data_IF_131820867742
#
_entry.id   IF_131820867742
#
_cell.length_a   1.000
_cell.length_b   1.000
_cell.length_c   1.000
_cell.angle_alpha   90.00
_cell.angle_beta   90.00
_cell.angle_gamma   90.00
#
_symmetry.space_group_name_H-M   'P 1'
#
loop_
_entity.id
_entity.type
_entity.pdbx_description
1 polymer ?
#
# COMPACT_ATOMS: atom_id res chain seq x y z
N UNK A 1 11.62 -2.82 -33.42
CA UNK A 1 11.07 -1.82 -32.61
C UNK A 1 10.82 -3.26 -31.28
N UNK A 2 12.24 -3.45 -30.49
CA UNK A 2 12.15 -5.03 -29.73
C UNK A 2 11.07 -3.80 -28.39
N UNK A 3 9.95 -4.44 -28.00
CA UNK A 3 9.08 -4.04 -27.13
C UNK A 3 9.92 -4.79 -25.74
N UNK A 4 10.32 -4.18 -25.05
CA UNK A 4 11.63 -4.78 -23.87
C UNK A 4 9.66 -5.00 -23.38
N UNK A 5 9.40 -5.99 -22.66
CA UNK A 5 8.25 -6.04 -21.82
C UNK A 5 8.53 -5.84 -20.72
N UNK A 6 9.11 -4.56 -20.04
CA UNK A 6 9.57 -4.63 -18.41
C UNK A 6 8.32 -4.69 -17.40
N UNK A 7 8.97 -5.67 -16.96
CA UNK A 7 8.24 -6.42 -15.86
C UNK A 7 8.28 -5.83 -14.64
N UNK A 8 6.98 -5.66 -13.92
CA UNK A 8 7.10 -5.19 -12.87
C UNK A 8 8.42 -5.15 -11.59
N UNK A 9 9.10 -4.48 -10.88
CA UNK A 9 10.13 -4.17 -10.13
C UNK A 9 9.72 -4.41 -8.57
N UNK A 10 10.07 -5.33 -7.76
CA UNK A 10 9.65 -5.71 -6.40
C UNK A 10 10.72 -4.15 -5.69
N UNK A 11 9.84 -3.17 -4.97
CA UNK A 11 10.88 -2.19 -4.29
C UNK A 11 11.10 -2.82 -2.88
N UNK A 12 9.79 -3.06 -2.52
CA UNK A 12 9.43 -3.37 -0.97
C UNK A 12 8.63 -4.85 -1.10
N UNK A 13 9.02 -5.66 -0.13
CA UNK A 13 8.41 -6.88 0.41
C UNK A 13 8.50 -7.78 1.59
N UNK A 14 8.02 -7.17 2.26
CA UNK A 14 8.06 -7.21 4.26
C UNK A 14 7.02 -7.67 5.09
N UNK A 15 7.09 -8.64 5.79
CA UNK A 15 6.41 -8.97 6.36
C UNK A 15 6.70 -8.79 8.28
N UNK A 16 6.41 -7.59 9.21
CA UNK A 16 6.43 -7.43 10.20
C UNK A 16 5.56 -8.04 11.44
N UNK A 17 5.75 -9.32 12.01
CA UNK A 17 4.59 -10.02 12.77
C UNK A 17 5.27 -9.80 14.68
N UNK A 18 4.12 -9.85 15.29
CA UNK A 18 4.29 -8.91 16.94
C UNK A 18 3.73 -9.81 17.51
N UNK A 19 4.17 -9.67 19.19
CA UNK A 19 3.53 -10.98 19.87
C UNK A 19 2.80 -10.31 20.56
N UNK A 20 1.76 -9.24 20.30
CA UNK A 20 1.15 -8.72 20.33
C UNK A 20 -0.39 -9.69 19.74
N UNK A 21 -0.20 -10.48 18.78
CA UNK A 21 -1.00 -10.42 17.51
C UNK A 21 -1.26 -9.74 16.29
N UNK A 22 -0.89 -8.75 16.47
CA UNK A 22 -0.35 -7.83 14.84
C UNK A 22 0.52 -7.93 14.31
N UNK A 23 0.72 -7.79 13.04
CA UNK A 23 1.27 -7.80 11.81
C UNK A 23 1.18 -6.26 10.93
N UNK A 24 2.35 -6.48 10.25
CA UNK A 24 2.16 -5.00 9.33
C UNK A 24 2.72 -5.77 8.24
N UNK A 25 2.05 -5.71 6.65
CA UNK A 25 2.34 -6.25 5.40
C UNK A 25 2.59 -4.89 4.55
N UNK A 26 3.84 -4.89 3.97
CA UNK A 26 4.35 -3.33 3.16
C UNK A 26 4.80 -4.41 2.08
N UNK A 27 4.09 -4.08 0.55
CA UNK A 27 4.85 -4.53 -0.37
C UNK A 27 4.03 -3.44 -1.40
N UNK A 28 5.29 -3.34 -1.94
CA UNK A 28 5.30 -1.86 -3.30
C UNK A 28 6.61 -2.54 -4.77
N UNK A 29 5.95 -2.02 -5.65
CA UNK A 29 5.97 -2.46 -6.66
C UNK A 29 6.80 -1.13 -7.83
N UNK A 30 7.79 -1.08 -8.29
CA UNK A 30 7.14 0.23 -9.92
C UNK A 30 7.31 -0.87 -10.98
N UNK A 31 6.12 -0.47 -11.27
CA UNK A 31 5.39 -0.74 -12.91
C UNK A 31 6.16 0.27 -13.70
N UNK A 32 6.12 -0.74 -15.26
CA UNK A 32 6.90 -0.48 -16.09
C UNK A 32 5.93 0.71 -16.78
N UNK A 33 4.78 0.63 -16.93
CA UNK A 33 3.40 2.01 -17.00
C UNK A 33 2.74 1.89 -15.56
N UNK A 34 1.89 3.27 -15.91
CA UNK A 34 0.94 3.45 -14.38
C UNK A 34 -0.08 2.85 -14.42
N UNK A 35 -0.66 2.75 -13.41
CA UNK A 35 -1.91 2.07 -13.50
C UNK A 35 -3.17 2.87 -13.33
N UNK A 36 -3.41 3.24 -14.26
CA UNK A 36 -4.74 4.04 -14.38
C UNK A 36 -5.94 4.17 -13.17
N UNK A 37 -6.39 4.99 -12.73
CA UNK A 37 -6.32 6.32 -12.95
C UNK A 37 -5.06 6.71 -12.17
N UNK A 38 -3.89 6.34 -11.81
CA UNK A 38 -2.77 6.88 -10.97
C UNK A 38 -1.81 7.13 -12.05
N UNK A 39 -1.44 8.43 -11.91
CA UNK A 39 -0.61 9.17 -12.94
C UNK A 39 0.89 8.67 -12.17
N UNK A 40 1.55 7.66 -11.43
CA UNK A 40 2.48 7.19 -10.89
C UNK A 40 2.59 5.70 -11.42
N UNK A 41 4.05 5.46 -11.45
CA UNK A 41 4.54 4.16 -11.89
C UNK A 41 4.82 3.00 -10.44
N UNK A 42 3.96 3.17 -9.85
CA UNK A 42 3.63 2.79 -8.53
C UNK A 42 2.46 1.74 -8.29
N UNK A 43 3.23 0.09 -7.53
CA UNK A 43 1.77 -0.36 -7.39
C UNK A 43 2.11 -0.60 -5.88
N UNK A 44 0.91 -0.67 -4.79
CA UNK A 44 1.30 -0.96 -3.58
C UNK A 44 0.22 -1.67 -2.76
N UNK A 45 0.59 -2.53 -1.80
CA UNK A 45 -0.40 -3.06 -0.97
C UNK A 45 -0.28 -2.99 0.27
N UNK A 46 -0.28 -2.02 1.60
CA UNK A 46 0.23 -2.30 3.14
C UNK A 46 -0.80 -2.78 3.82
N UNK A 47 -0.79 -3.27 5.02
CA UNK A 47 -1.93 -3.87 5.37
C UNK A 47 -1.18 -3.81 7.28
N UNK A 48 -2.22 -3.23 7.80
CA UNK A 48 -2.31 -3.79 9.24
C UNK A 48 -3.47 -4.30 9.83
N UNK A 49 -2.89 -5.37 10.36
CA UNK A 49 -3.79 -6.62 10.64
C UNK A 49 -3.32 -6.96 12.37
N UNK A 50 -4.74 -6.99 12.96
CA UNK A 50 -4.80 -7.30 14.20
C UNK A 50 -5.52 -8.12 15.00
N UNK A 51 -5.31 -9.55 14.92
CA UNK A 51 -6.21 -10.55 15.68
C UNK A 51 -6.99 -11.03 14.02
N UNK A 52 -6.44 -10.88 12.96
CA UNK A 52 -6.88 -11.65 11.73
C UNK A 52 -7.47 -10.15 10.92
N UNK A 53 -7.71 -9.52 11.78
CA UNK A 53 -8.51 -8.29 11.07
C UNK A 53 -7.61 -7.34 10.09
N UNK A 54 -7.85 -6.78 8.80
CA UNK A 54 -7.15 -5.58 8.47
C UNK A 54 -7.74 -4.08 9.04
N UNK A 55 -7.29 -3.31 9.97
CA UNK A 55 -7.69 -2.19 10.35
C UNK A 55 -7.03 -0.69 9.72
N UNK A 56 -5.90 -1.33 9.22
CA UNK A 56 -5.40 -0.09 8.19
C UNK A 56 -5.05 -0.84 6.91
N UNK A 57 -5.56 -0.20 5.94
CA UNK A 57 -4.96 -0.25 4.76
C UNK A 57 -4.77 0.85 3.33
N UNK A 58 -3.45 0.63 2.75
CA UNK A 58 -3.23 1.52 1.59
C UNK A 58 -2.91 0.57 0.54
N UNK A 59 -3.70 0.59 -0.20
CA UNK A 59 -4.08 -0.16 -1.56
C UNK A 59 -4.29 0.67 -3.04
N UNK A 60 -3.55 0.37 -4.24
CA UNK A 60 -3.92 1.10 -5.06
C UNK A 60 -4.35 -0.14 -6.09
N UNK A 61 -5.97 0.10 -6.73
CA UNK A 61 -6.43 -0.68 -7.79
C UNK A 61 -6.73 0.13 -9.12
N UNK A 62 -6.81 -0.67 -10.36
CA UNK A 62 -7.16 -0.11 -11.77
C UNK A 62 -8.92 0.20 -11.69
N UNK A 63 -9.07 1.51 -12.18
CA UNK A 63 -10.23 1.65 -12.29
C UNK A 63 -10.28 2.73 -11.26
N UNK A 64 -9.68 2.42 -9.55
CA UNK A 64 -10.15 3.05 -8.38
C UNK A 64 -9.14 4.16 -8.19
N UNK A 65 -8.11 4.05 -8.58
CA UNK A 65 -6.78 4.87 -7.66
C UNK A 65 -6.29 4.33 -6.82
N UNK A 66 -5.54 5.28 -6.28
CA UNK A 66 -5.24 5.32 -4.57
C UNK A 66 -6.19 5.48 -3.86
N UNK A 67 -6.14 4.80 -2.47
CA UNK A 67 -6.87 4.75 -1.67
C UNK A 67 -6.37 3.98 -0.08
N UNK A 68 -7.00 4.47 0.91
CA UNK A 68 -7.13 4.01 2.10
C UNK A 68 -7.98 3.50 2.84
N UNK A 69 -8.07 2.55 3.66
CA UNK A 69 -8.58 1.78 4.25
C UNK A 69 -8.31 2.41 6.45
N UNK A 70 -9.46 2.73 7.12
CA UNK A 70 -8.93 3.13 8.23
C UNK A 70 -10.53 2.65 8.91
N UNK A 71 -10.47 1.80 9.91
CA UNK A 71 -11.55 0.83 10.25
C UNK A 71 -12.58 1.01 9.86
N UNK A 72 -12.56 0.24 8.41
CA UNK A 72 -13.71 -0.03 7.32
C UNK A 72 -14.11 0.80 6.93
N UNK A 73 -13.48 2.35 6.64
CA UNK A 73 -13.96 4.03 5.87
C UNK A 73 -12.78 3.66 5.09
N UNK A 74 -13.28 3.44 3.79
CA UNK A 74 -12.39 4.06 2.33
C UNK A 74 -12.30 5.49 2.11
N UNK A 75 -11.42 5.57 1.82
CA UNK A 75 -11.09 7.33 1.69
C UNK A 75 -9.76 7.32 0.48
N UNK A 76 -10.45 8.61 -0.35
CA UNK A 76 -8.95 8.19 -1.53
C UNK A 76 -7.50 8.94 -1.08
N UNK A 77 -7.09 8.33 -1.17
CA UNK A 77 -5.51 8.66 -1.24
C UNK A 77 -4.62 9.88 -2.31
N UNK A 78 -4.08 10.66 -1.83
CA UNK A 78 -3.49 11.24 -2.63
C UNK A 78 -1.44 10.83 -2.91
N UNK A 79 -1.52 10.18 -3.42
CA UNK A 79 -0.08 9.76 -3.42
C UNK A 79 1.14 10.81 -4.17
N UNK A 80 1.94 10.71 -3.14
CA UNK A 80 3.09 11.13 -3.48
C UNK A 80 4.59 10.64 -4.09
N UNK A 81 4.78 10.00 -2.89
CA UNK A 81 6.09 8.99 -2.60
C UNK A 81 6.26 7.85 -2.00
N UNK A 82 6.90 6.85 -2.62
CA UNK A 82 7.31 5.50 -1.80
C UNK A 82 7.56 5.80 -0.09
N UNK A 83 7.97 6.65 0.08
CA UNK A 83 8.67 6.81 1.48
C UNK A 83 7.39 7.67 2.10
N UNK A 84 6.55 8.48 1.67
CA UNK A 84 5.28 9.41 2.12
C UNK A 84 4.36 8.23 2.57
N UNK A 85 4.17 7.50 1.56
CA UNK A 85 3.25 6.43 1.66
C UNK A 85 3.32 5.77 2.62
N UNK A 86 4.49 5.27 3.16
CA UNK A 86 4.84 4.25 4.85
C UNK A 86 5.20 5.23 5.61
N UNK A 87 5.02 6.16 5.15
CA UNK A 87 4.72 7.52 6.19
C UNK A 87 3.66 7.41 7.03
N UNK A 88 2.37 7.76 6.19
CA UNK A 88 1.13 7.75 6.36
C UNK A 88 0.49 6.64 6.96
N UNK A 89 0.68 5.57 6.11
CA UNK A 89 0.58 4.35 6.79
C UNK A 89 0.51 3.80 8.24
N UNK A 90 2.22 4.31 8.64
CA UNK A 90 2.77 4.16 10.24
C UNK A 90 1.96 5.50 10.72
N UNK A 91 1.79 6.34 10.50
CA UNK A 91 1.09 7.63 10.97
C UNK A 91 -0.31 6.70 11.31
N UNK A 92 -1.20 6.63 10.29
CA UNK A 92 -2.43 5.56 10.66
C UNK A 92 -2.49 4.63 11.64
N UNK A 93 -1.33 3.63 11.65
CA UNK A 93 -1.24 2.29 12.60
C UNK A 93 -1.06 3.35 13.98
N UNK A 94 -0.11 4.49 14.25
CA UNK A 94 -0.16 5.03 15.31
C UNK A 94 -1.26 5.58 15.89
N UNK A 95 -1.85 6.05 15.24
CA UNK A 95 -3.43 6.82 15.51
C UNK A 95 -4.69 5.71 16.08
N UNK A 96 -4.08 4.37 15.61
CA UNK A 96 -5.52 3.52 15.30
C UNK A 96 -5.63 2.48 16.60
N UNK A 97 -6.77 3.03 17.32
CA UNK A 97 -7.34 2.66 18.48
C UNK A 97 -8.32 0.91 18.13
N UNK A 98 -8.12 -0.10 18.90
CA UNK A 98 -9.35 -0.66 19.00
C UNK A 98 -10.78 -0.67 19.61
#
# INVERSE_FOLDING_TARGET
MNDIQSKAISLLNRCERRDDGSSVHLVIWKLPTALLPCQHHFKYRLAYIVNGICVVRYDNERGKGDHRHVNGQEESYLFSTPEQLIRDFRADILRWKP
#
